data_IF_948300288588
#
_entry.id   IF_948300288588
#
_cell.length_a   1.000
_cell.length_b   1.000
_cell.length_c   1.000
_cell.angle_alpha   90.00
_cell.angle_beta   90.00
_cell.angle_gamma   90.00
#
_symmetry.space_group_name_H-M   'P 1'
#
loop_
_entity.id
_entity.type
_entity.pdbx_description
1 polymer ?
#
# COMPACT_ATOMS: atom_id res chain seq x y z
N UNK A 1 -51.48 59.74 28.71
CA UNK A 1 -51.55 58.76 27.40
C UNK A 1 -50.89 57.74 27.80
N UNK A 2 -51.81 56.98 27.29
CA UNK A 2 -51.54 55.35 26.75
C UNK A 2 -51.10 55.26 25.35
N UNK A 3 -49.62 54.68 25.49
CA UNK A 3 -49.74 53.01 24.11
C UNK A 3 -48.53 52.44 24.55
N UNK A 4 -48.29 51.42 24.88
CA UNK A 4 -48.13 50.17 24.61
C UNK A 4 -48.38 49.85 23.00
N UNK A 5 -47.58 49.25 21.92
CA UNK A 5 -47.50 48.67 20.74
C UNK A 5 -46.12 48.00 20.31
N UNK A 6 -45.99 46.99 21.47
CA UNK A 6 -45.19 45.27 20.98
C UNK A 6 -45.90 44.94 19.70
N UNK A 7 -45.93 45.36 18.75
CA UNK A 7 -46.59 45.50 17.24
C UNK A 7 -45.58 43.91 16.75
N UNK A 8 -45.60 42.66 17.67
CA UNK A 8 -45.04 41.69 16.93
C UNK A 8 -46.09 40.90 16.23
N UNK A 9 -45.98 41.58 14.93
CA UNK A 9 -47.07 41.14 13.72
C UNK A 9 -46.60 39.62 13.03
N UNK A 10 -47.40 39.01 13.09
CA UNK A 10 -47.20 37.48 13.10
C UNK A 10 -46.40 37.73 11.18
N UNK A 11 -45.25 37.08 11.19
CA UNK A 11 -44.98 36.55 9.79
C UNK A 11 -43.69 38.16 9.24
N UNK A 12 -43.07 38.50 10.21
CA UNK A 12 -42.03 39.26 9.62
C UNK A 12 -40.56 37.54 9.01
N UNK A 13 -39.79 38.06 8.02
CA UNK A 13 -39.44 37.02 7.44
C UNK A 13 -38.08 36.77 8.02
N UNK A 14 -37.63 37.72 9.26
CA UNK A 14 -36.38 37.70 10.15
C UNK A 14 -37.00 36.71 11.12
N UNK A 15 -37.77 36.23 11.81
CA UNK A 15 -38.47 35.65 12.47
C UNK A 15 -38.30 34.09 12.03
N UNK A 16 -38.52 33.61 10.61
CA UNK A 16 -38.42 32.69 10.08
C UNK A 16 -37.20 32.01 9.91
N UNK A 17 -35.90 33.06 9.37
CA UNK A 17 -34.93 32.77 9.48
C UNK A 17 -34.14 32.35 11.02
N UNK A 18 -34.49 33.23 12.01
CA UNK A 18 -34.35 32.91 13.13
C UNK A 18 -34.77 31.26 13.58
N UNK A 19 -35.75 30.79 13.39
CA UNK A 19 -36.14 29.34 13.57
C UNK A 19 -35.15 28.43 12.71
N UNK A 20 -35.30 28.78 10.96
CA UNK A 20 -34.52 28.04 10.43
C UNK A 20 -33.26 27.95 10.68
N UNK A 21 -32.72 28.95 11.56
CA UNK A 21 -30.92 29.06 12.25
C UNK A 21 -30.98 28.24 13.38
N UNK A 22 -31.85 28.20 14.15
CA UNK A 22 -32.20 27.36 15.47
C UNK A 22 -32.22 25.99 14.93
N UNK A 23 -33.07 25.65 13.57
CA UNK A 23 -33.37 24.21 13.46
C UNK A 23 -32.41 23.83 13.31
N UNK A 24 -31.18 24.36 11.58
CA UNK A 24 -30.14 24.28 11.65
C UNK A 24 -28.90 23.81 12.49
N UNK A 25 -28.67 24.92 13.77
CA UNK A 25 -28.14 24.85 15.18
C UNK A 25 -28.10 23.40 15.68
N UNK A 26 -29.64 23.00 16.18
CA UNK A 26 -30.09 21.72 16.51
C UNK A 26 -29.42 20.73 15.65
N UNK A 27 -29.99 20.61 14.70
CA UNK A 27 -29.41 19.56 13.94
C UNK A 27 -27.67 19.35 13.83
N UNK A 28 -27.39 20.14 13.39
CA UNK A 28 -25.58 20.61 13.60
C UNK A 28 -24.86 19.87 15.21
N UNK A 29 -25.77 20.44 15.90
CA UNK A 29 -25.25 20.05 16.97
C UNK A 29 -25.95 18.85 17.73
N UNK A 30 -26.63 17.91 17.08
CA UNK A 30 -26.96 16.26 17.34
C UNK A 30 -26.23 15.75 16.08
N UNK A 31 -25.62 16.02 15.36
CA UNK A 31 -24.57 15.55 13.88
C UNK A 31 -23.04 15.91 14.62
N UNK A 32 -22.93 17.02 15.70
CA UNK A 32 -21.51 17.06 16.62
C UNK A 32 -21.41 15.73 17.08
N UNK A 33 -22.51 15.06 17.73
CA UNK A 33 -22.55 14.20 18.90
C UNK A 33 -22.51 12.57 17.96
N UNK A 34 -22.86 13.07 16.71
CA UNK A 34 -22.87 11.65 16.04
C UNK A 34 -21.59 10.88 15.58
N UNK A 35 -21.05 9.79 16.20
CA UNK A 35 -20.10 8.80 16.15
C UNK A 35 -19.58 8.78 14.40
N UNK A 36 -18.55 9.59 13.91
CA UNK A 36 -18.11 9.22 12.99
C UNK A 36 -18.08 8.11 12.48
N UNK A 37 -18.91 7.13 11.18
CA UNK A 37 -19.00 5.75 10.59
C UNK A 37 -17.54 5.53 10.29
N UNK A 38 -16.44 4.85 11.35
CA UNK A 38 -15.68 4.12 10.88
C UNK A 38 -15.72 3.80 9.30
N UNK A 39 -14.88 4.10 8.83
CA UNK A 39 -14.53 4.08 7.75
C UNK A 39 -13.56 3.09 7.25
N UNK A 40 -14.51 1.50 6.97
CA UNK A 40 -14.00 0.25 6.72
C UNK A 40 -13.55 0.44 5.60
N UNK A 41 -12.30 -0.21 5.55
CA UNK A 41 -11.60 -0.49 3.63
C UNK A 41 -12.44 -1.41 3.47
N UNK A 42 -12.56 -1.16 2.31
CA UNK A 42 -13.56 -2.40 1.12
C UNK A 42 -11.79 -2.83 0.71
N UNK A 43 -11.71 -3.85 1.27
CA UNK A 43 -10.69 -4.76 1.11
C UNK A 43 -11.36 -5.80 -0.21
N UNK A 44 -10.42 -5.21 -1.68
CA UNK A 44 -10.56 -6.61 -2.93
C UNK A 44 -9.76 -8.03 -2.49
N UNK A 45 -10.86 -8.47 -2.97
CA UNK A 45 -10.47 -10.16 -3.13
C UNK A 45 -8.82 -10.65 -3.63
N UNK A 46 -8.45 -9.84 -4.57
CA UNK A 46 -7.26 -9.40 -5.42
C UNK A 46 -6.30 -9.30 -3.93
N UNK A 47 -6.38 -8.36 -3.49
CA UNK A 47 -5.36 -8.14 -2.84
C UNK A 47 -5.29 -9.01 -1.45
N UNK A 48 -7.06 -9.86 -1.04
CA UNK A 48 -6.82 -10.58 -0.09
C UNK A 48 -6.05 -11.85 -0.77
N UNK A 49 -5.49 -12.20 -1.52
CA UNK A 49 -4.87 -13.31 -2.20
C UNK A 49 -3.35 -13.31 -2.04
N UNK A 50 -3.37 -11.70 -2.37
CA UNK A 50 -1.58 -11.26 -2.51
C UNK A 50 -1.26 -11.62 -0.68
N UNK A 51 -2.32 -10.98 0.20
CA UNK A 51 -1.71 -10.89 1.29
C UNK A 51 -1.66 -12.58 1.97
N UNK A 52 -2.56 -13.45 1.49
CA UNK A 52 -2.63 -14.66 1.93
C UNK A 52 -1.58 -15.64 1.30
N UNK A 53 -0.81 -15.23 0.09
CA UNK A 53 0.34 -15.53 -0.55
C UNK A 53 1.58 -15.18 0.12
N UNK A 54 2.04 -14.30 0.83
CA UNK A 54 2.56 -13.83 1.93
C UNK A 54 3.11 -14.57 3.43
N UNK A 55 1.59 -14.63 3.77
CA UNK A 55 1.16 -15.45 4.81
C UNK A 55 2.34 -17.05 4.93
N UNK A 56 3.61 -17.37 4.73
CA UNK A 56 3.88 -18.59 4.72
C UNK A 56 4.56 -19.02 6.24
N UNK A 57 3.99 -18.14 6.94
CA UNK A 57 4.68 -18.98 8.47
C UNK A 57 3.57 -19.34 9.36
N UNK A 58 2.18 -19.05 9.12
CA UNK A 58 1.24 -18.83 10.13
C UNK A 58 0.77 -20.77 9.65
N UNK A 59 0.76 -21.71 11.08
CA UNK A 59 -0.09 -22.99 10.72
C UNK A 59 -1.36 -22.80 11.25
N UNK A 60 -2.15 -23.71 10.39
CA UNK A 60 -3.53 -23.81 10.26
C UNK A 60 -4.07 -22.62 9.26
N UNK A 61 -5.70 -22.56 9.21
CA UNK A 61 -6.26 -21.73 8.44
C UNK A 61 -6.32 -20.04 8.39
N UNK A 62 -5.44 -19.91 7.31
CA UNK A 62 -4.91 -18.58 7.25
C UNK A 62 -6.22 -17.61 7.29
N UNK A 63 -7.25 -17.94 6.75
CA UNK A 63 -8.64 -17.10 6.40
C UNK A 63 -9.46 -17.24 7.87
N UNK A 64 -9.02 -18.33 8.74
CA UNK A 64 -9.62 -18.23 9.73
C UNK A 64 -8.63 -17.02 10.97
N UNK A 65 -7.39 -16.84 10.70
CA UNK A 65 -6.81 -15.82 11.46
C UNK A 65 -6.43 -14.49 10.50
N UNK A 66 -7.09 -14.41 9.54
CA UNK A 66 -7.07 -12.73 8.68
C UNK A 66 -8.54 -12.48 9.34
N UNK A 67 -10.06 -13.34 9.56
CA UNK A 67 -11.27 -13.22 10.10
C UNK A 67 -10.69 -12.50 11.57
N UNK A 68 -10.02 -13.12 12.48
CA UNK A 68 -9.87 -12.72 13.75
C UNK A 68 -9.09 -11.84 14.23
N UNK A 69 -7.68 -11.32 13.10
CA UNK A 69 -6.85 -10.07 13.01
C UNK A 69 -8.13 -9.13 12.68
N UNK A 70 -8.96 -9.11 11.43
CA UNK A 70 -10.12 -8.05 11.16
C UNK A 70 -10.74 -7.61 12.38
N UNK A 71 -11.30 -8.79 12.88
CA UNK A 71 -12.16 -8.29 14.43
C UNK A 71 -11.69 -8.03 15.15
N UNK A 72 -10.38 -8.11 15.37
CA UNK A 72 -9.46 -7.17 16.67
C UNK A 72 -9.23 -5.57 15.91
N UNK A 73 -8.64 -5.51 15.04
CA UNK A 73 -8.33 -4.27 14.25
C UNK A 73 -9.76 -3.22 14.03
N UNK A 74 -11.09 -4.04 13.90
CA UNK A 74 -12.08 -3.22 13.52
C UNK A 74 -12.67 -2.77 14.62
N UNK A 75 -12.73 -3.62 16.17
CA UNK A 75 -12.88 -2.95 17.70
C UNK A 75 -12.25 -1.51 17.96
N UNK A 76 -10.81 -2.03 17.30
CA UNK A 76 -9.71 -1.48 17.71
C UNK A 76 -9.74 -0.15 17.30
N UNK A 77 -10.27 0.32 15.90
CA UNK A 77 -10.66 1.67 15.11
C UNK A 77 -12.39 1.95 15.68
N UNK A 78 -13.04 1.22 16.20
CA UNK A 78 -14.36 1.41 16.99
C UNK A 78 -13.72 2.49 18.11
N UNK A 79 -13.09 1.85 18.86
CA UNK A 79 -12.50 2.06 20.46
C UNK A 79 -12.02 3.94 20.03
N UNK A 80 -11.36 3.91 19.05
CA UNK A 80 -10.81 5.25 18.71
C UNK A 80 -11.43 6.37 17.92
N UNK A 81 -12.69 6.07 17.76
CA UNK A 81 -13.78 6.62 17.28
C UNK A 81 -13.47 7.41 16.16
N UNK A 82 -12.66 6.73 15.39
CA UNK A 82 -12.02 7.17 13.88
C UNK A 82 -10.63 7.53 13.70
N UNK A 83 -10.32 8.05 15.06
CA UNK A 83 -8.57 8.45 15.15
C UNK A 83 -7.92 7.41 14.31
N UNK A 84 -6.73 8.33 13.44
CA UNK A 84 -5.98 7.23 12.84
C UNK A 84 -5.02 6.17 14.00
N UNK A 85 -5.08 5.21 14.00
CA UNK A 85 -4.11 4.24 14.54
C UNK A 85 -3.02 4.24 14.79
N UNK A 86 -2.37 4.97 14.13
CA UNK A 86 -1.17 5.42 13.89
C UNK A 86 -0.83 7.12 13.93
N UNK A 87 -0.03 7.90 14.59
CA UNK A 87 -0.03 8.80 14.94
C UNK A 87 1.04 9.55 13.02
N UNK A 88 -0.31 10.12 12.68
CA UNK A 88 0.19 10.80 11.24
C UNK A 88 1.17 12.25 11.45
N UNK A 89 2.35 12.67 10.69
CA UNK A 89 2.76 13.88 10.75
C UNK A 89 1.68 14.86 10.26
N UNK A 90 0.98 15.55 11.05
CA UNK A 90 0.27 16.45 10.09
C UNK A 90 0.83 17.39 9.18
N UNK A 91 1.37 17.03 7.90
CA UNK A 91 1.43 18.18 6.75
C UNK A 91 0.87 19.19 6.88
N UNK A 92 1.25 20.60 7.76
CA UNK A 92 0.38 21.52 8.18
C UNK A 92 0.11 22.07 6.22
N UNK A 93 -1.32 21.73 6.23
CA UNK A 93 -2.35 22.13 4.93
C UNK A 93 -1.02 23.70 4.76
N UNK A 94 -0.27 23.80 3.78
CA UNK A 94 -0.04 24.74 2.76
C UNK A 94 -0.85 25.66 2.27
N UNK A 95 -2.05 25.91 3.19
CA UNK A 95 -2.97 26.90 2.47
C UNK A 95 -2.63 28.16 2.05
N UNK A 96 -1.56 27.91 1.52
CA UNK A 96 -0.18 29.38 1.07
C UNK A 96 0.08 29.36 -0.39
N UNK A 97 -1.16 29.04 -1.44
CA UNK A 97 -0.65 28.95 -2.68
C UNK A 97 -1.48 30.08 -3.75
N UNK A 98 -2.10 31.18 -3.06
CA UNK A 98 -2.55 32.36 -3.60
C UNK A 98 -1.87 33.44 -3.85
N UNK A 99 -1.10 34.12 -2.62
CA UNK A 99 0.01 34.89 -2.72
C UNK A 99 0.97 34.79 -3.44
N UNK A 100 0.94 33.60 -3.75
CA UNK A 100 2.60 33.37 -4.67
C UNK A 100 2.00 33.07 -5.88
N UNK A 101 1.08 33.21 -6.62
CA UNK A 101 0.62 33.60 -7.82
C UNK A 101 0.59 34.13 -8.53
N UNK A 102 0.49 35.88 -7.06
CA UNK A 102 -0.21 37.17 -7.54
C UNK A 102 1.22 37.52 -8.18
N UNK A 103 2.28 37.29 -7.27
CA UNK A 103 3.79 37.86 -7.52
C UNK A 103 4.28 37.51 -9.05
N UNK A 104 3.81 36.38 -9.57
CA UNK A 104 4.06 35.54 -11.29
C UNK A 104 3.37 36.43 -11.98
N UNK A 105 2.67 37.25 -11.53
CA UNK A 105 1.42 37.98 -12.94
C UNK A 105 2.51 39.06 -13.64
N UNK A 106 3.05 39.89 -12.54
CA UNK A 106 4.12 41.17 -12.93
C UNK A 106 5.64 40.72 -13.50
N UNK A 107 5.83 39.96 -14.18
CA UNK A 107 7.30 39.34 -14.07
C UNK A 107 7.64 38.36 -15.50
N UNK A 108 6.47 38.82 -16.35
CA UNK A 108 6.13 38.20 -17.82
C UNK A 108 6.99 37.20 -18.36
N UNK A 109 8.09 38.11 -18.75
CA UNK A 109 9.20 37.60 -19.66
C UNK A 109 10.25 37.17 -19.00
N UNK A 110 11.03 37.75 -17.80
CA UNK A 110 12.22 37.30 -17.46
C UNK A 110 11.74 35.83 -16.67
N UNK A 111 10.76 35.71 -16.00
CA UNK A 111 10.14 34.29 -15.72
C UNK A 111 9.84 33.61 -16.61
N UNK A 112 9.17 33.80 -17.63
CA UNK A 112 9.27 32.75 -18.68
C UNK A 112 10.27 32.58 -19.24
N UNK A 113 11.59 33.40 -19.24
CA UNK A 113 12.85 32.68 -19.73
C UNK A 113 13.50 31.86 -18.48
N UNK A 114 13.18 31.78 -17.17
CA UNK A 114 13.64 31.26 -16.26
C UNK A 114 13.50 29.67 -16.25
N UNK A 115 11.44 30.04 -16.89
CA UNK A 115 10.52 29.03 -16.45
C UNK A 115 11.44 28.08 -18.15
N UNK A 116 11.38 28.09 -19.18
CA UNK A 116 12.25 27.94 -20.16
C UNK A 116 13.35 27.00 -19.51
N UNK A 117 14.68 27.70 -19.24
CA UNK A 117 15.09 27.26 -18.44
C UNK A 117 15.54 25.86 -17.62
N UNK A 118 14.38 26.04 -16.87
CA UNK A 118 14.47 25.10 -16.30
C UNK A 118 13.68 23.96 -16.71
N UNK A 119 13.12 24.31 -17.87
CA UNK A 119 12.05 22.71 -18.41
C UNK A 119 13.33 21.99 -19.48
N UNK A 120 14.80 23.40 -20.11
CA UNK A 120 15.77 22.31 -20.97
C UNK A 120 16.55 21.54 -19.96
N UNK A 121 16.69 22.15 -18.29
CA UNK A 121 17.29 21.34 -17.70
C UNK A 121 16.93 20.54 -17.43
N UNK A 122 15.23 20.18 -16.96
CA UNK A 122 14.61 19.25 -16.37
C UNK A 122 14.90 17.91 -17.81
N UNK A 123 14.09 18.23 -19.04
CA UNK A 123 14.71 17.47 -19.92
C UNK A 123 16.22 16.59 -20.19
N UNK A 124 17.26 17.15 -19.84
CA UNK A 124 18.67 17.20 -20.21
C UNK A 124 18.83 16.26 -18.84
N UNK A 125 17.94 16.41 -17.76
CA UNK A 125 18.79 15.36 -16.28
C UNK A 125 17.62 14.18 -16.85
N UNK A 126 16.40 14.53 -17.76
CA UNK A 126 15.49 13.01 -17.91
C UNK A 126 16.64 12.03 -19.18
N UNK A 127 17.10 12.91 -19.97
CA UNK A 127 17.96 12.42 -20.60
C UNK A 127 19.55 11.56 -19.95
N UNK A 128 20.34 12.19 -19.14
CA UNK A 128 21.04 12.11 -18.16
C UNK A 128 20.85 10.33 -17.69
N UNK A 129 19.64 10.67 -16.50
CA UNK A 129 19.22 9.63 -15.89
C UNK A 129 19.01 8.39 -16.73
N UNK A 130 18.51 8.50 -17.57
CA UNK A 130 18.08 7.46 -18.94
C UNK A 130 19.91 6.83 -19.31
N UNK A 131 20.51 7.45 -19.82
CA UNK A 131 21.74 7.25 -20.00
C UNK A 131 22.27 5.97 -18.44
N UNK A 132 22.10 6.67 -17.70
CA UNK A 132 22.84 6.08 -16.19
C UNK A 132 21.69 4.96 -16.19
N UNK A 133 20.62 4.77 -16.31
CA UNK A 133 20.11 4.00 -16.39
C UNK A 133 20.53 2.67 -17.21
N UNK A 134 20.55 3.04 -18.49
CA UNK A 134 21.15 2.02 -19.98
C UNK A 134 22.64 1.31 -19.31
N UNK A 135 23.38 2.28 -18.63
CA UNK A 135 24.81 1.92 -18.44
C UNK A 135 24.65 0.85 -17.20
N UNK A 136 23.65 0.77 -16.41
CA UNK A 136 23.38 0.12 -15.04
C UNK A 136 23.07 -1.10 -15.77
N UNK A 137 22.17 -1.48 -16.76
CA UNK A 137 21.72 -2.62 -17.66
C UNK A 137 22.58 -3.49 -17.80
N UNK A 138 23.63 -2.28 -19.07
CA UNK A 138 25.01 -2.91 -19.40
C UNK A 138 25.64 -3.40 -18.51
N UNK A 139 25.80 -3.00 -17.68
CA UNK A 139 27.17 -3.54 -15.94
C UNK A 139 26.49 -4.54 -15.47
N UNK A 140 24.94 -4.55 -15.46
CA UNK A 140 24.12 -5.78 -14.77
C UNK A 140 23.99 -7.26 -15.91
N UNK A 141 24.07 -6.76 -17.04
CA UNK A 141 24.81 -7.72 -18.29
C UNK A 141 26.16 -8.27 -18.20
N UNK A 142 26.67 -7.31 -18.07
CA UNK A 142 28.22 -8.03 -17.96
C UNK A 142 28.66 -8.90 -16.58
N UNK A 143 28.30 -8.52 -15.47
CA UNK A 143 28.43 -8.56 -14.34
C UNK A 143 27.81 -10.15 -14.32
N UNK A 144 26.75 -10.46 -14.42
CA UNK A 144 25.96 -11.71 -14.98
C UNK A 144 26.38 -12.49 -15.72
N UNK A 145 27.50 -12.09 -16.89
CA UNK A 145 27.80 -13.33 -17.56
C UNK A 145 29.11 -13.21 -16.62
N UNK A 146 30.03 -12.42 -16.27
CA UNK A 146 31.05 -13.25 -15.75
C UNK A 146 30.78 -13.86 -14.25
N UNK A 147 29.62 -13.44 -14.03
CA UNK A 147 29.54 -14.71 -12.76
C UNK A 147 29.24 -16.07 -13.39
N UNK A 148 28.10 -16.23 -14.58
CA UNK A 148 28.38 -17.46 -15.23
C UNK A 148 29.63 -18.38 -15.06
N UNK A 149 30.70 -17.40 -16.38
CA UNK A 149 31.67 -17.89 -16.66
C UNK A 149 32.45 -18.10 -15.18
N UNK A 150 32.43 -17.62 -14.11
CA UNK A 150 33.48 -17.82 -13.17
C UNK A 150 32.64 -19.11 -12.74
N UNK A 151 31.42 -19.21 -12.82
CA UNK A 151 30.60 -20.00 -11.67
C UNK A 151 31.37 -21.89 -12.08
N UNK A 152 31.37 -21.67 -13.85
CA UNK A 152 31.39 -22.93 -14.97
C UNK A 152 33.20 -23.08 -14.70
N UNK A 153 34.13 -22.23 -14.50
CA UNK A 153 35.35 -22.49 -13.81
C UNK A 153 35.51 -22.82 -12.51
N UNK A 154 34.60 -22.26 -11.92
CA UNK A 154 34.81 -23.15 -10.74
C UNK A 154 34.13 -24.41 -10.48
N UNK A 155 33.23 -24.90 -11.33
CA UNK A 155 32.62 -26.59 -11.03
C UNK A 155 33.36 -27.20 -12.12
N UNK A 156 34.66 -26.89 -12.90
CA UNK A 156 35.43 -27.16 -13.99
C UNK A 156 36.67 -27.78 -13.10
N UNK A 157 37.27 -26.83 -11.91
CA UNK A 157 38.30 -26.68 -11.30
C UNK A 157 37.89 -28.31 -10.35
N UNK A 158 36.73 -28.01 -9.58
CA UNK A 158 35.93 -29.08 -8.84
C UNK A 158 36.22 -30.38 -9.42
N UNK A 159 35.38 -30.50 -10.57
CA UNK A 159 35.58 -31.68 -10.94
C UNK A 159 37.32 -32.13 -11.14
N UNK A 160 37.83 -31.57 -12.23
CA UNK A 160 39.69 -31.96 -12.02
C UNK A 160 40.04 -32.17 -10.51
N UNK A 161 39.76 -31.11 -9.44
CA UNK A 161 41.23 -31.19 -8.23
C UNK A 161 40.08 -32.94 -7.49
N UNK A 162 38.85 -32.80 -7.49
CA UNK A 162 37.68 -33.20 -6.50
C UNK A 162 36.52 -33.81 -7.04
N UNK A 163 37.10 -35.30 -8.18
CA UNK A 163 35.73 -35.88 -8.98
C UNK A 163 35.40 -36.46 -7.91
N UNK A 164 36.03 -37.50 -7.01
CA UNK A 164 34.84 -38.67 -6.38
C UNK A 164 33.89 -37.79 -5.32
N UNK A 165 34.28 -36.49 -4.86
CA UNK A 165 33.48 -35.68 -4.02
C UNK A 165 32.11 -35.01 -4.84
N UNK A 166 32.71 -34.51 -6.04
CA UNK A 166 31.57 -33.97 -6.52
C UNK A 166 30.71 -34.76 -6.90
N UNK A 167 31.27 -36.42 -7.51
CA UNK A 167 29.99 -37.23 -7.44
C UNK A 167 29.24 -37.73 -6.82
N UNK A 168 29.66 -37.72 -5.25
CA UNK A 168 28.98 -38.21 -4.14
C UNK A 168 28.23 -37.30 -3.13
N UNK A 169 28.45 -35.73 -3.64
CA UNK A 169 27.71 -34.95 -3.75
C UNK A 169 26.16 -34.74 -4.59
N UNK A 170 26.49 -35.12 -5.65
CA UNK A 170 25.68 -35.37 -6.23
C UNK A 170 24.56 -36.62 -6.41
N UNK A 171 25.05 -37.35 -5.88
CA UNK A 171 24.28 -38.63 -5.71
C UNK A 171 23.59 -38.74 -4.63
N UNK A 172 24.03 -38.14 -3.23
CA UNK A 172 23.36 -37.62 -2.57
C UNK A 172 22.00 -36.49 -2.42
N UNK A 173 22.50 -35.92 -3.64
CA UNK A 173 21.18 -34.74 -4.12
C UNK A 173 20.04 -35.25 -5.10
N UNK A 174 20.30 -36.31 -5.48
CA UNK A 174 19.37 -37.24 -6.55
C UNK A 174 18.58 -38.10 -5.60
N UNK A 175 19.42 -38.83 -4.55
CA UNK A 175 18.54 -39.76 -3.42
C UNK A 175 17.41 -38.51 -2.38
N UNK A 176 17.98 -37.52 -2.16
CA UNK A 176 16.94 -36.84 -1.28
C UNK A 176 15.95 -36.11 -2.26
N UNK A 177 16.09 -36.06 -3.83
CA UNK A 177 15.05 -35.53 -4.38
C UNK A 177 14.05 -36.73 -4.67
N UNK A 178 14.58 -38.09 -4.69
CA UNK A 178 13.82 -39.22 -5.18
C UNK A 178 12.91 -39.49 -3.21
N UNK A 179 13.42 -39.05 -2.34
CA UNK A 179 12.96 -39.33 -1.04
C UNK A 179 12.36 -38.08 -0.84
N UNK A 180 11.95 -36.74 -1.49
CA UNK A 180 11.16 -36.00 -1.42
C UNK A 180 9.99 -36.38 -2.41
N UNK A 181 10.32 -36.36 -3.60
CA UNK A 181 9.24 -37.37 -4.41
C UNK A 181 8.33 -38.84 -4.02
N UNK A 182 8.96 -39.39 -3.52
CA UNK A 182 8.59 -41.00 -2.71
C UNK A 182 7.45 -40.56 -1.59
N UNK A 183 8.00 -39.51 -0.65
CA UNK A 183 7.06 -38.73 0.82
C UNK A 183 6.10 -38.08 -0.40
N UNK A 184 5.91 -37.02 -0.95
CA UNK A 184 5.12 -36.38 -1.34
C UNK A 184 3.79 -37.29 -2.43
N UNK A 185 4.32 -38.37 -2.84
CA UNK A 185 3.67 -39.55 -3.83
C UNK A 185 2.59 -40.26 -2.37
N UNK A 186 3.23 -40.85 -1.95
CA UNK A 186 2.79 -41.70 -0.27
C UNK A 186 1.97 -40.81 0.08
N UNK A 187 1.95 -39.23 0.72
CA UNK A 187 1.27 -38.31 1.03
C UNK A 187 -0.01 -38.23 -0.13
N UNK A 188 0.24 -38.48 -1.26
CA UNK A 188 -1.18 -38.11 -2.05
C UNK A 188 -1.63 -39.43 -2.41
N UNK A 189 -1.01 -40.90 -2.18
CA UNK A 189 -1.86 -42.18 -1.75
C UNK A 189 -2.13 -41.81 -0.46
N UNK A 190 -2.16 -41.78 0.40
CA UNK A 190 -2.81 -41.65 1.22
C UNK A 190 -3.69 -40.36 1.86
N UNK A 191 -4.45 -39.35 1.13
CA UNK A 191 -4.93 -38.39 1.33
C UNK A 191 -6.00 -39.06 0.19
N UNK A 192 -5.58 -39.92 -0.62
CA UNK A 192 -6.76 -40.17 -1.89
C UNK A 192 -7.03 -41.93 -1.38
N UNK A 193 -6.57 -42.16 -0.34
CA UNK A 193 -7.49 -43.46 0.08
C UNK A 193 -8.10 -43.05 1.45
N UNK A 194 -7.64 -42.54 2.42
CA UNK A 194 -8.88 -41.27 3.58
C UNK A 194 -9.99 -40.97 2.43
N UNK A 195 -9.90 -40.77 1.26
CA UNK A 195 -11.52 -40.11 0.90
C UNK A 195 -12.55 -41.52 0.10
N UNK A 196 -11.84 -42.35 -0.24
CA UNK A 196 -12.38 -43.66 -0.48
C UNK A 196 -12.74 -44.20 0.83
N UNK A 197 -11.93 -44.51 1.77
CA UNK A 197 -12.52 -44.94 2.68
C UNK A 197 -13.79 -44.10 3.72
N UNK A 198 -14.49 -43.42 3.84
CA UNK A 198 -15.48 -42.45 4.19
C UNK A 198 -16.42 -42.32 2.96
N UNK A 199 -16.56 -43.41 2.20
CA UNK A 199 -18.06 -43.64 1.56
C UNK A 199 -18.30 -44.96 1.90
#
# INVERSE_FOLDING_TARGET
MYAHSDSDGPQSPERAARIHLRKARKILAERRNSKPSVCVPIVSKAKLDLILSKLSGVSGDKMEFLKQTYAFWKLKREFRRGVPLLKRLQACSLHRSAANFAVAATTGDAESHRMRAHLKFWQQLRQDLERGRLLSELIRKRERIKRDIFRLFVTEIEFKIKPLVVFQLRFIDQLQVLSYLLFNQNNKFTLNNSITAHR
#
